data_IF_636556889084
#
_entry.id   IF_636556889084
#
_cell.length_a   1.000
_cell.length_b   1.000
_cell.length_c   1.000
_cell.angle_alpha   90.00
_cell.angle_beta   90.00
_cell.angle_gamma   90.00
#
_symmetry.space_group_name_H-M   'P 1'
#
loop_
_entity.id
_entity.type
_entity.pdbx_description
1 polymer ?
#
# COMPACT_ATOMS: atom_id res chain seq x y z
N UNK A 1 47.47 11.22 -54.45
CA UNK A 1 47.83 10.73 -53.20
C UNK A 1 48.37 11.80 -52.01
N UNK A 2 49.13 12.91 -52.39
CA UNK A 2 49.15 13.73 -51.89
C UNK A 2 48.14 14.88 -51.67
N UNK A 3 47.24 15.16 -52.53
CA UNK A 3 45.90 16.51 -52.11
C UNK A 3 45.05 15.35 -51.14
N UNK A 4 44.88 14.28 -51.65
CA UNK A 4 43.83 13.93 -50.61
C UNK A 4 44.36 13.97 -49.01
N UNK A 5 45.62 13.00 -48.93
CA UNK A 5 46.26 13.25 -47.31
C UNK A 5 46.35 14.45 -46.95
N UNK A 6 46.66 15.80 -47.75
CA UNK A 6 46.53 17.34 -47.45
C UNK A 6 45.28 17.38 -46.56
N UNK A 7 44.22 16.99 -47.52
CA UNK A 7 42.66 17.42 -47.12
C UNK A 7 42.33 16.37 -45.79
N UNK A 8 42.74 15.32 -45.38
CA UNK A 8 42.26 14.57 -44.00
C UNK A 8 43.09 15.35 -43.34
N UNK A 9 44.41 15.59 -43.33
CA UNK A 9 45.26 16.31 -41.97
C UNK A 9 44.23 17.74 -41.89
N UNK A 10 44.26 18.59 -42.61
CA UNK A 10 43.28 19.78 -42.67
C UNK A 10 42.14 19.56 -42.25
N UNK A 11 40.90 18.34 -42.12
CA UNK A 11 40.05 18.09 -42.02
C UNK A 11 40.38 17.92 -40.03
N UNK A 12 41.46 16.96 -39.56
CA UNK A 12 41.29 16.43 -38.39
C UNK A 12 42.14 17.58 -37.48
N UNK A 13 42.71 18.59 -38.05
CA UNK A 13 42.94 19.63 -37.56
C UNK A 13 41.93 20.26 -37.34
N UNK A 14 41.19 20.74 -37.71
CA UNK A 14 39.70 21.28 -37.83
C UNK A 14 38.35 19.96 -36.61
N UNK A 15 38.37 19.19 -36.93
CA UNK A 15 37.62 18.65 -35.93
C UNK A 15 38.38 18.43 -34.43
N UNK A 16 39.64 18.89 -34.17
CA UNK A 16 40.70 18.88 -32.84
C UNK A 16 40.33 20.18 -32.76
N UNK A 17 39.99 21.42 -33.20
CA UNK A 17 40.52 22.71 -33.20
C UNK A 17 38.71 23.03 -32.60
N UNK A 18 37.49 22.10 -33.19
CA UNK A 18 36.02 21.90 -32.83
C UNK A 18 35.92 21.51 -31.50
N UNK A 19 36.69 20.76 -31.18
CA UNK A 19 36.64 19.45 -29.82
C UNK A 19 37.01 20.47 -28.79
N UNK A 20 37.98 21.07 -29.37
CA UNK A 20 39.00 22.22 -28.21
C UNK A 20 38.17 23.60 -27.74
N UNK A 21 37.29 24.29 -28.57
CA UNK A 21 36.58 24.88 -28.74
C UNK A 21 35.12 24.28 -28.01
N UNK A 22 34.67 23.39 -28.04
CA UNK A 22 33.82 23.14 -27.40
C UNK A 22 33.92 22.79 -25.88
N UNK A 23 35.29 21.98 -25.49
CA UNK A 23 35.60 21.71 -24.37
C UNK A 23 35.82 23.19 -23.38
N UNK A 24 36.01 23.90 -24.11
CA UNK A 24 36.43 25.59 -23.54
C UNK A 24 35.53 26.33 -23.86
N UNK A 25 34.48 26.51 -24.53
CA UNK A 25 33.38 27.18 -24.52
C UNK A 25 32.02 26.42 -23.64
N UNK A 26 31.62 25.27 -23.31
CA UNK A 26 30.97 24.73 -22.77
C UNK A 26 31.04 24.32 -21.86
N UNK A 27 31.72 25.28 -20.83
CA UNK A 27 31.26 25.08 -19.54
C UNK A 27 29.57 24.41 -18.73
N UNK A 28 29.54 22.95 -19.05
CA UNK A 28 28.11 22.53 -18.25
C UNK A 28 28.17 23.55 -17.04
N UNK A 29 27.09 24.13 -16.98
CA UNK A 29 26.59 24.92 -16.02
C UNK A 29 26.26 24.11 -15.16
N UNK A 30 26.98 23.59 -13.67
CA UNK A 30 26.17 22.94 -13.01
C UNK A 30 24.48 23.09 -12.84
N UNK A 31 24.68 23.85 -12.56
CA UNK A 31 22.83 24.23 -12.02
C UNK A 31 22.23 23.46 -12.98
N UNK A 32 22.09 23.15 -14.63
CA UNK A 32 22.01 22.62 -15.95
C UNK A 32 21.70 20.73 -14.88
N UNK A 33 22.92 20.78 -14.78
CA UNK A 33 22.85 18.98 -14.43
C UNK A 33 22.13 18.42 -12.69
N UNK A 34 22.28 20.01 -12.26
CA UNK A 34 21.06 19.99 -10.91
C UNK A 34 19.39 19.69 -11.38
N UNK A 35 19.27 20.60 -12.26
CA UNK A 35 17.81 20.48 -13.16
C UNK A 35 17.20 19.00 -13.91
N UNK A 36 18.10 18.26 -14.22
CA UNK A 36 18.16 17.04 -14.74
C UNK A 36 18.03 16.06 -13.94
N UNK A 37 19.01 15.97 -12.89
CA UNK A 37 18.91 14.70 -11.59
C UNK A 37 18.81 14.87 -10.38
N UNK A 38 17.75 14.34 -10.06
CA UNK A 38 17.46 14.54 -8.23
C UNK A 38 17.20 12.93 -8.01
N UNK A 39 17.76 12.95 -6.65
CA UNK A 39 17.57 11.99 -5.56
C UNK A 39 15.56 11.83 -5.36
N UNK A 40 15.50 10.69 -5.72
CA UNK A 40 13.59 10.56 -5.44
C UNK A 40 13.70 9.36 -4.53
N UNK A 41 13.16 9.50 -2.90
CA UNK A 41 12.86 8.49 -2.60
C UNK A 41 11.98 7.40 -2.53
N UNK A 42 12.58 6.14 -2.59
CA UNK A 42 11.35 5.05 -3.02
C UNK A 42 11.19 4.13 -1.93
N UNK A 43 10.08 4.35 -1.35
CA UNK A 43 9.17 3.71 -0.24
C UNK A 43 9.51 2.19 -0.16
N UNK A 44 9.97 1.43 0.92
CA UNK A 44 10.27 0.48 1.43
C UNK A 44 9.13 -0.36 1.81
N UNK A 45 9.47 -1.46 1.43
CA UNK A 45 8.24 -2.51 1.79
C UNK A 45 7.60 -2.22 3.19
N UNK A 46 6.42 -2.56 3.74
CA UNK A 46 6.10 -2.58 5.13
C UNK A 46 6.42 -4.06 5.26
N UNK A 47 6.55 -4.14 6.40
CA UNK A 47 6.67 -5.78 6.96
C UNK A 47 5.14 -6.26 7.05
N UNK A 48 5.21 -7.80 7.42
CA UNK A 48 3.70 -8.50 7.23
C UNK A 48 3.34 -8.70 8.70
N UNK A 49 2.05 -8.82 8.91
CA UNK A 49 1.46 -8.93 10.00
C UNK A 49 0.84 -10.32 9.62
N UNK A 50 1.20 -11.30 11.19
CA UNK A 50 1.34 -12.60 11.14
C UNK A 50 0.15 -13.13 12.70
N UNK A 51 -0.25 -14.06 12.01
CA UNK A 51 -1.18 -14.82 13.49
C UNK A 51 -0.36 -15.14 14.67
N UNK A 52 -0.34 -16.25 15.74
CA UNK A 52 -0.13 -16.54 16.49
C UNK A 52 0.15 -18.06 16.34
N UNK A 53 -0.30 -18.97 15.53
CA UNK A 53 0.12 -19.83 14.41
C UNK A 53 0.85 -19.86 13.11
N UNK A 54 1.49 -18.08 12.70
CA UNK A 54 2.13 -18.05 11.63
C UNK A 54 1.10 -17.84 9.99
N UNK A 55 -0.26 -18.02 10.51
CA UNK A 55 -0.67 -17.48 9.29
C UNK A 55 -0.60 -16.31 8.87
N UNK A 56 -0.85 -16.17 7.65
CA UNK A 56 -0.59 -14.47 7.01
C UNK A 56 -1.80 -13.99 7.16
N UNK A 57 -1.92 -12.46 7.96
CA UNK A 57 -3.03 -12.09 8.54
C UNK A 57 -2.98 -10.96 7.28
N UNK A 58 -1.42 -9.81 7.36
CA UNK A 58 -1.84 -8.79 6.43
C UNK A 58 -0.34 -8.60 5.91
N UNK A 59 -0.74 -8.36 4.52
CA UNK A 59 1.06 -8.40 3.38
C UNK A 59 1.16 -7.09 2.70
N UNK A 60 2.08 -7.10 2.60
CA UNK A 60 2.64 -6.10 1.31
C UNK A 60 2.65 -6.74 0.30
N UNK A 61 1.80 -6.04 -1.00
CA UNK A 61 1.72 -7.13 -2.16
C UNK A 61 2.08 -5.63 -3.28
N UNK A 62 3.11 -6.40 -4.24
CA UNK A 62 3.41 -4.71 -5.19
C UNK A 62 2.15 -5.17 -6.53
N UNK A 63 1.85 -3.81 -6.16
CA UNK A 63 0.91 -3.72 -7.54
C UNK A 63 1.43 -2.67 -8.80
N UNK A 64 1.01 -2.70 -9.83
CA UNK A 64 1.48 -2.21 -10.80
C UNK A 64 0.40 -1.16 -11.62
N UNK A 65 1.34 0.15 -12.28
CA UNK A 65 0.09 1.22 -12.67
C UNK A 65 0.64 1.36 -14.08
N UNK A 66 0.10 0.89 -15.43
CA UNK A 66 0.99 1.12 -16.78
C UNK A 66 0.39 2.80 -17.45
N UNK A 67 1.58 3.63 -18.42
CA UNK A 67 1.36 4.51 -18.53
C UNK A 67 1.69 3.72 -20.06
N UNK A 68 0.94 4.95 -20.88
CA UNK A 68 1.71 5.16 -22.05
C UNK A 68 1.98 6.55 -22.52
N UNK A 69 3.21 6.38 -23.08
CA UNK A 69 4.06 7.73 -24.11
C UNK A 69 3.51 7.59 -25.50
N UNK A 70 2.38 8.28 -25.67
CA UNK A 70 1.94 8.46 -26.70
C UNK A 70 3.21 8.92 -28.23
N UNK A 71 3.82 9.63 -27.90
CA UNK A 71 4.92 10.30 -28.60
C UNK A 71 6.05 9.36 -29.30
N UNK A 72 5.98 8.31 -28.22
CA UNK A 72 7.43 7.70 -28.72
C UNK A 72 7.23 7.15 -29.81
N UNK A 73 6.22 6.06 -29.94
CA UNK A 73 5.65 5.47 -30.93
C UNK A 73 5.71 5.93 -32.22
N UNK A 74 6.08 5.11 -33.26
CA UNK A 74 6.34 5.50 -34.71
C UNK A 74 5.03 5.52 -35.60
N UNK A 75 4.93 6.39 -36.44
CA UNK A 75 3.28 6.55 -36.99
C UNK A 75 3.15 5.31 -37.28
N UNK A 76 4.17 4.63 -38.23
CA UNK A 76 3.73 3.59 -38.67
C UNK A 76 3.55 2.31 -37.90
N UNK A 77 4.48 2.20 -36.91
CA UNK A 77 3.80 1.07 -35.82
C UNK A 77 2.49 1.20 -35.42
N UNK A 78 2.34 2.74 -34.96
CA UNK A 78 1.16 2.68 -34.49
C UNK A 78 -0.06 2.49 -35.48
N UNK A 79 -0.46 2.88 -36.82
CA UNK A 79 -1.28 2.67 -37.26
C UNK A 79 -1.69 0.84 -38.03
N UNK A 80 -0.45 0.38 -37.59
CA UNK A 80 -0.37 -0.58 -38.17
C UNK A 80 -0.75 -1.70 -37.42
N UNK A 81 -0.77 -1.41 -35.62
CA UNK A 81 -1.00 -2.10 -34.19
C UNK A 81 -2.05 -1.47 -33.69
N UNK A 82 -2.70 -0.41 -34.01
CA UNK A 82 -3.72 -0.02 -33.11
C UNK A 82 -4.77 -0.82 -32.56
N UNK A 83 -5.26 -1.40 -33.88
CA UNK A 83 -6.78 -1.86 -34.06
C UNK A 83 -6.36 -3.58 -33.00
N UNK A 84 -5.34 -4.14 -33.32
CA UNK A 84 -5.19 -5.29 -32.40
C UNK A 84 -4.89 -4.80 -30.96
N UNK A 85 -4.15 -3.88 -30.76
CA UNK A 85 -3.91 -3.28 -29.21
C UNK A 85 -4.81 -2.97 -28.52
N UNK A 86 -6.03 -2.10 -29.32
CA UNK A 86 -7.41 -2.08 -28.86
C UNK A 86 -7.86 -2.94 -28.18
N UNK A 87 -8.25 -4.11 -29.24
CA UNK A 87 -8.49 -5.29 -29.07
C UNK A 87 -8.33 -5.90 -27.70
N UNK A 88 -7.38 -6.05 -27.58
CA UNK A 88 -6.15 -6.54 -26.64
C UNK A 88 -6.58 -6.40 -25.48
N UNK A 89 -6.67 -4.92 -25.32
CA UNK A 89 -6.50 -4.08 -23.77
C UNK A 89 -8.31 -4.30 -23.93
N UNK A 90 -9.43 -3.87 -24.40
CA UNK A 90 -10.41 -4.01 -24.59
C UNK A 90 -11.27 -5.13 -23.64
N UNK A 91 -10.69 -6.42 -24.15
CA UNK A 91 -11.08 -7.71 -23.98
C UNK A 91 -10.44 -8.07 -22.25
N UNK A 92 -8.81 -7.35 -22.27
CA UNK A 92 -8.34 -7.33 -21.11
C UNK A 92 -9.21 -6.83 -19.93
N UNK A 93 -9.51 -5.64 -20.10
CA UNK A 93 -10.35 -4.89 -18.47
C UNK A 93 -11.60 -5.00 -18.80
N UNK A 94 -12.68 -5.79 -19.99
CA UNK A 94 -13.76 -5.91 -20.17
C UNK A 94 -14.12 -4.57 -20.41
N UNK A 95 -13.62 -4.09 -21.50
CA UNK A 95 -14.37 -2.41 -22.34
C UNK A 95 -14.75 -2.72 -23.57
N UNK A 96 -16.23 -2.06 -24.22
CA UNK A 96 -16.20 -2.38 -25.88
C UNK A 96 -14.97 -2.10 -26.50
N UNK A 97 -15.41 -2.58 -27.71
CA UNK A 97 -14.48 -3.04 -28.15
C UNK A 97 -13.52 -1.40 -28.87
N UNK A 98 -13.99 -0.36 -29.41
CA UNK A 98 -13.43 1.06 -29.55
C UNK A 98 -13.59 1.88 -28.61
N UNK A 99 -13.37 1.52 -26.82
CA UNK A 99 -13.03 2.49 -26.40
C UNK A 99 -11.72 2.28 -26.72
N UNK A 100 -10.70 1.56 -26.34
CA UNK A 100 -9.27 1.82 -26.16
C UNK A 100 -8.52 2.49 -27.18
N UNK A 101 -9.44 2.19 -28.50
CA UNK A 101 -8.55 2.66 -29.77
C UNK A 101 -8.97 4.33 -29.56
N UNK A 102 -10.36 5.03 -29.32
CA UNK A 102 -10.56 6.60 -29.05
C UNK A 102 -10.05 6.87 -28.10
N UNK A 103 -9.87 5.88 -26.86
CA UNK A 103 -8.39 6.50 -25.79
C UNK A 103 -7.40 6.66 -25.88
N UNK A 104 -6.45 5.86 -26.83
CA UNK A 104 -5.06 6.04 -27.67
C UNK A 104 -5.23 6.77 -28.54
N UNK A 105 -6.01 6.89 -29.59
CA UNK A 105 -6.52 8.02 -30.72
C UNK A 105 -6.07 9.50 -29.89
N UNK A 106 -7.19 9.85 -29.40
CA UNK A 106 -7.20 10.85 -28.17
C UNK A 106 -6.35 11.24 -27.48
N UNK A 107 -5.72 10.38 -27.22
CA UNK A 107 -4.20 10.37 -26.55
C UNK A 107 -3.05 10.92 -27.25
N UNK A 108 -2.63 10.36 -28.33
CA UNK A 108 -2.09 10.87 -29.44
C UNK A 108 -2.22 12.04 -30.41
N UNK A 109 -3.44 12.56 -30.59
CA UNK A 109 -3.83 14.26 -30.60
C UNK A 109 -3.41 15.06 -29.73
N UNK A 110 -3.53 15.17 -29.11
CA UNK A 110 -2.94 15.83 -27.11
C UNK A 110 -1.92 15.21 -26.74
N UNK A 111 -0.87 14.77 -28.13
CA UNK A 111 0.77 14.48 -27.24
C UNK A 111 0.69 13.62 -26.32
N UNK A 112 -0.14 13.20 -25.24
CA UNK A 112 0.12 12.93 -24.09
C UNK A 112 1.00 11.77 -23.48
N UNK A 113 1.98 11.91 -22.89
CA UNK A 113 3.22 11.36 -22.55
C UNK A 113 3.06 10.49 -21.67
N UNK A 114 2.09 10.54 -20.96
CA UNK A 114 1.79 9.26 -19.62
C UNK A 114 0.18 9.34 -19.71
N UNK A 115 -0.35 8.75 -20.44
CA UNK A 115 -1.62 8.02 -20.26
C UNK A 115 -1.81 7.24 -19.58
N UNK A 116 -2.65 7.23 -19.07
CA UNK A 116 -2.96 5.59 -17.98
C UNK A 116 -3.24 4.77 -18.70
N UNK A 117 -2.71 3.38 -18.57
CA UNK A 117 -3.71 2.18 -19.02
C UNK A 117 -4.46 1.51 -18.11
N UNK A 118 -4.01 1.35 -17.09
CA UNK A 118 -4.42 0.47 -15.85
C UNK A 118 -3.43 0.46 -14.65
N UNK A 119 -4.58 0.51 -13.55
CA UNK A 119 -3.69 0.32 -12.14
C UNK A 119 -4.41 -0.68 -11.55
N UNK A 120 -3.55 -1.31 -10.40
CA UNK A 120 -3.93 -2.36 -9.40
C UNK A 120 -3.64 -3.48 -10.17
N UNK A 121 -2.63 -3.58 -10.92
CA UNK A 121 -2.09 -4.52 -12.00
C UNK A 121 -1.35 -5.71 -11.24
N UNK A 122 -1.29 -6.83 -10.88
CA UNK A 122 -0.46 -8.03 -10.88
C UNK A 122 0.57 -8.42 -11.85
N UNK A 123 1.57 -8.96 -11.19
CA UNK A 123 2.85 -9.05 -12.11
C UNK A 123 2.06 -9.77 -13.57
N UNK A 124 1.57 -10.83 -13.50
CA UNK A 124 0.67 -11.88 -14.70
C UNK A 124 0.11 -10.63 -15.73
N UNK A 125 -0.70 -9.79 -14.95
CA UNK A 125 -1.19 -9.26 -15.73
C UNK A 125 -0.35 -7.65 -16.69
N UNK A 126 0.59 -7.58 -16.20
CA UNK A 126 1.97 -6.61 -16.85
C UNK A 126 2.52 -7.58 -17.62
N UNK A 127 2.75 -8.36 -17.12
CA UNK A 127 3.49 -9.48 -18.36
C UNK A 127 2.26 -9.87 -19.70
N UNK A 128 0.90 -10.16 -19.49
CA UNK A 128 0.44 -10.41 -20.42
C UNK A 128 -0.08 -8.74 -21.35
N UNK A 129 0.29 -7.43 -20.11
CA UNK A 129 -0.23 -6.68 -21.28
C UNK A 129 0.79 -6.12 -22.35
N UNK A 130 2.77 -6.79 -21.52
CA UNK A 130 3.76 -6.03 -21.96
C UNK A 130 4.05 -7.25 -23.67
N UNK A 131 3.14 -8.49 -23.70
CA UNK A 131 3.03 -9.20 -24.84
C UNK A 131 2.12 -8.45 -26.24
N UNK A 132 1.11 -7.46 -25.79
CA UNK A 132 0.50 -6.86 -26.71
C UNK A 132 1.22 -6.05 -27.83
N UNK A 133 0.84 -5.93 -29.17
CA UNK A 133 1.27 -5.48 -30.04
C UNK A 133 1.53 -3.54 -29.78
N UNK A 134 2.46 -3.04 -29.76
CA UNK A 134 2.91 -1.94 -29.70
C UNK A 134 3.79 -1.86 -27.94
N UNK A 135 3.35 -2.57 -27.66
CA UNK A 135 3.95 -2.64 -26.11
C UNK A 135 4.90 -3.48 -25.61
N UNK A 136 4.91 -4.37 -26.85
CA UNK A 136 5.94 -5.49 -26.58
C UNK A 136 7.18 -5.13 -27.18
N UNK A 137 7.10 -3.68 -27.87
CA UNK A 137 8.39 -3.29 -28.21
C UNK A 137 9.02 -2.16 -27.26
N UNK A 138 8.48 -2.28 -25.53
CA UNK A 138 9.36 -1.95 -24.73
C UNK A 138 9.11 -0.11 -24.44
N UNK A 139 9.42 0.25 -23.56
CA UNK A 139 9.33 1.79 -23.28
C UNK A 139 9.99 2.47 -24.20
N UNK A 140 11.48 2.15 -24.92
CA UNK A 140 11.81 3.21 -26.17
C UNK A 140 10.88 3.21 -27.08
N UNK A 141 9.99 2.35 -27.88
CA UNK A 141 9.94 2.13 -28.64
C UNK A 141 8.61 2.07 -29.03
N UNK A 142 7.55 0.60 -28.10
CA UNK A 142 5.99 0.70 -27.52
C UNK A 142 5.43 2.23 -26.62
N UNK A 143 6.77 3.01 -25.96
CA UNK A 143 5.82 3.75 -25.24
C UNK A 143 5.52 3.39 -23.55
N UNK A 144 5.13 1.93 -23.21
CA UNK A 144 5.15 1.09 -22.42
C UNK A 144 5.70 1.75 -21.03
N UNK A 145 5.02 2.14 -20.36
CA UNK A 145 5.76 2.76 -18.90
C UNK A 145 5.30 2.13 -17.95
N UNK A 146 5.95 1.33 -16.75
CA UNK A 146 5.67 0.41 -15.70
C UNK A 146 5.93 1.23 -14.21
N UNK A 147 5.00 1.33 -13.34
CA UNK A 147 5.26 1.81 -12.04
C UNK A 147 4.68 0.79 -10.98
N UNK A 148 5.54 0.87 -10.06
CA UNK A 148 5.66 -0.06 -9.18
C UNK A 148 5.13 0.48 -7.90
N UNK A 149 3.94 -0.02 -7.70
CA UNK A 149 3.56 0.95 -5.97
C UNK A 149 3.11 -0.39 -5.60
N UNK A 150 3.11 -0.41 -3.82
CA UNK A 150 2.78 -1.12 -2.44
C UNK A 150 1.42 -0.84 -2.22
N UNK A 151 0.83 -2.20 -1.91
CA UNK A 151 -0.80 -1.85 -1.12
C UNK A 151 -0.50 -3.17 -0.36
N UNK A 152 -1.20 -3.09 1.01
CA UNK A 152 -1.55 -3.57 2.16
C UNK A 152 -2.72 -4.66 1.53
N UNK A 153 -2.75 -5.36 1.90
CA UNK A 153 -4.08 -6.56 1.47
C UNK A 153 -4.24 -7.32 3.01
N UNK A 154 -5.24 -7.39 3.51
CA UNK A 154 -6.14 -7.70 4.56
C UNK A 154 -6.26 -9.35 3.95
N UNK A 155 -5.67 -10.35 4.64
CA UNK A 155 -5.72 -12.45 4.21
C UNK A 155 -7.40 -12.51 4.91
N UNK A 156 -7.48 -11.61 6.21
CA UNK A 156 -9.10 -12.05 7.21
C UNK A 156 -10.19 -11.48 6.33
N UNK A 157 -9.96 -10.68 5.11
CA UNK A 157 -11.28 -9.66 4.42
C UNK A 157 -11.70 -9.30 5.45
N UNK A 158 -13.00 -8.91 6.45
CA UNK A 158 -13.48 -8.01 6.77
C UNK A 158 -13.21 -8.26 8.32
N UNK A 159 -12.74 -9.66 8.64
CA UNK A 159 -12.47 -9.97 9.92
C UNK A 159 -11.40 -9.04 10.44
N UNK A 160 -11.76 -9.07 12.02
CA UNK A 160 -10.68 -7.81 12.48
C UNK A 160 -10.40 -6.92 12.01
N UNK A 161 -10.96 -6.36 10.97
CA UNK A 161 -10.63 -5.07 10.75
C UNK A 161 -10.06 -3.52 11.10
N UNK A 162 -10.91 -3.38 12.42
CA UNK A 162 -10.40 -2.23 13.26
C UNK A 162 -9.42 -2.98 14.04
N UNK A 163 -9.16 -3.87 14.62
CA UNK A 163 -7.95 -4.26 15.03
C UNK A 163 -6.83 -4.24 14.56
N UNK A 164 -6.48 -4.98 13.35
CA UNK A 164 -5.86 -4.65 12.35
C UNK A 164 -5.10 -3.37 12.24
N UNK A 165 -6.53 -2.61 11.37
CA UNK A 165 -6.38 -1.20 11.18
C UNK A 165 -5.68 -0.92 9.91
N UNK A 166 -5.16 0.60 9.73
CA UNK A 166 -4.41 0.58 8.56
C UNK A 166 -3.50 1.75 8.77
N UNK A 167 -2.69 2.75 8.06
CA UNK A 167 -2.05 3.50 8.10
C UNK A 167 -2.78 4.02 6.79
N UNK A 168 -2.72 5.74 6.61
CA UNK A 168 -2.97 6.25 5.07
C UNK A 168 -2.35 7.84 5.80
N UNK A 169 -2.64 8.82 4.43
CA UNK A 169 -2.53 10.11 4.40
C UNK A 169 -3.57 10.85 4.30
N UNK A 170 -3.89 11.62 5.04
CA UNK A 170 -5.30 12.29 4.77
C UNK A 170 -4.61 13.29 3.73
N UNK A 171 -6.27 14.16 2.84
CA UNK A 171 -5.93 15.18 2.28
C UNK A 171 -4.78 16.72 2.78
N UNK A 172 -4.81 16.61 3.93
CA UNK A 172 -4.29 17.57 4.53
C UNK A 172 -2.42 17.40 5.03
N UNK A 173 -2.03 15.82 4.59
CA UNK A 173 -1.00 15.53 4.52
C UNK A 173 -0.64 14.87 5.89
N UNK A 174 -1.76 14.70 7.31
CA UNK A 174 -1.41 14.12 8.03
C UNK A 174 -1.60 12.46 8.11
N UNK A 175 -1.08 11.72 8.77
CA UNK A 175 -1.17 10.26 8.84
C UNK A 175 -2.41 9.93 10.14
N UNK A 176 -2.86 9.28 9.80
CA UNK A 176 -4.17 8.92 10.04
C UNK A 176 -3.97 6.96 9.95
N UNK A 177 -3.56 6.70 11.62
CA UNK A 177 -3.27 5.76 12.09
C UNK A 177 -4.09 4.89 13.39
N UNK A 178 -4.81 3.57 12.45
CA UNK A 178 -5.54 3.11 13.42
C UNK A 178 -5.30 1.22 13.35
N UNK A 179 -5.58 0.59 15.06
CA UNK A 179 -5.01 -0.58 14.69
C UNK A 179 -3.51 -1.27 14.76
N UNK A 180 -3.51 -2.11 14.84
CA UNK A 180 -1.62 -2.36 14.52
C UNK A 180 -1.07 -2.27 13.83
N UNK A 181 -1.81 -1.62 12.54
CA UNK A 181 -0.86 -1.07 11.69
C UNK A 181 -0.34 0.56 11.70
N UNK A 182 -1.60 0.85 12.94
CA UNK A 182 -0.72 2.30 13.14
C UNK A 182 -0.17 2.23 14.86
N UNK A 183 -0.13 1.39 15.14
CA UNK A 183 0.44 1.36 16.82
C UNK A 183 1.33 1.10 16.27
N UNK A 184 2.18 -0.01 15.43
CA UNK A 184 3.51 -0.66 14.47
C UNK A 184 3.68 0.43 13.77
N UNK A 185 3.46 1.43 13.32
CA UNK A 185 3.59 1.39 11.66
C UNK A 185 5.09 1.74 11.91
N UNK A 186 5.93 2.50 12.92
CA UNK A 186 7.29 2.82 13.06
C UNK A 186 8.41 1.51 12.71
N UNK A 187 7.63 0.42 13.67
CA UNK A 187 8.53 -0.67 13.24
C UNK A 187 8.11 -1.52 11.44
N UNK A 188 7.06 -1.39 11.05
CA UNK A 188 6.45 -1.48 10.03
C UNK A 188 6.97 -1.21 8.57
N UNK A 189 6.70 0.29 8.82
CA UNK A 189 7.51 0.70 7.42
C UNK A 189 8.50 0.57 7.00
N UNK A 190 9.81 0.35 7.83
CA UNK A 190 10.59 0.11 7.34
C UNK A 190 11.34 1.39 6.98
N UNK A 191 12.85 1.49 6.20
CA UNK A 191 13.16 2.22 5.49
C UNK A 191 13.58 3.29 4.01
N UNK A 192 12.84 4.08 3.74
CA UNK A 192 13.18 4.29 2.25
C UNK A 192 14.28 4.42 1.74
N UNK A 193 14.69 3.93 0.36
CA UNK A 193 15.48 3.98 -0.26
C UNK A 193 15.70 5.20 -0.70
N UNK A 194 17.14 5.31 -1.47
CA UNK A 194 17.07 6.97 -2.78
C UNK A 194 16.87 6.39 -3.49
N UNK A 195 16.81 6.53 -5.04
CA UNK A 195 17.10 6.85 -6.42
C UNK A 195 17.51 7.41 -7.38
N UNK A 196 18.67 7.44 -7.83
CA UNK A 196 19.18 8.04 -8.55
C UNK A 196 17.89 8.58 -10.24
N UNK A 197 17.60 9.96 -10.30
CA UNK A 197 16.34 10.13 -11.36
C UNK A 197 16.73 11.28 -12.43
N UNK A 198 17.17 10.64 -13.65
CA UNK A 198 17.02 11.56 -14.77
C UNK A 198 16.13 12.27 -15.31
N UNK A 199 15.70 13.87 -15.39
CA UNK A 199 14.40 14.40 -15.96
C UNK A 199 15.08 13.80 -17.28
N UNK A 200 14.17 13.51 -17.85
CA UNK A 200 13.44 13.29 -19.64
C UNK A 200 12.21 14.16 -20.21
N UNK A 201 12.75 14.62 -21.13
CA UNK A 201 11.81 15.69 -22.18
C UNK A 201 10.18 15.81 -21.39
N UNK A 202 9.66 16.31 -21.43
CA UNK A 202 8.00 16.94 -21.04
C UNK A 202 8.07 16.73 -19.34
N UNK A 203 9.32 17.21 -18.29
CA UNK A 203 9.27 16.74 -17.24
C UNK A 203 8.38 15.21 -16.48
N UNK A 204 9.10 14.39 -17.28
CA UNK A 204 9.36 12.94 -16.84
C UNK A 204 10.62 12.23 -16.23
N UNK A 205 10.78 11.66 -15.53
CA UNK A 205 11.96 11.23 -14.37
C UNK A 205 12.42 9.81 -14.72
N UNK A 206 13.42 9.55 -15.14
CA UNK A 206 13.76 7.77 -15.10
C UNK A 206 14.92 7.36 -14.84
N UNK A 207 14.45 6.06 -14.14
CA UNK A 207 16.00 5.75 -13.30
C UNK A 207 17.27 5.79 -14.52
N UNK A 208 18.16 6.24 -13.76
CA UNK A 208 19.61 5.96 -14.18
C UNK A 208 20.31 4.92 -14.15
N UNK A 209 20.19 4.45 -12.87
CA UNK A 209 20.73 3.04 -12.90
C UNK A 209 19.76 1.95 -12.54
N UNK A 210 20.45 0.78 -12.76
CA UNK A 210 19.48 -0.60 -12.29
C UNK A 210 19.60 -0.36 -10.53
N UNK A 211 20.54 0.22 -9.88
CA UNK A 211 21.11 0.17 -8.80
C UNK A 211 20.32 1.46 -8.10
N UNK A 212 19.98 1.59 -6.51
CA UNK A 212 19.70 2.71 -5.32
C UNK A 212 20.66 3.01 -5.68
N UNK A 213 20.63 4.06 -5.27
CA UNK A 213 22.43 4.97 -4.07
C UNK A 213 21.88 4.22 -2.61
N UNK A 214 20.78 4.21 -2.09
CA UNK A 214 20.47 3.10 -0.94
C UNK A 214 19.38 2.63 -0.92
N UNK A 215 19.59 1.50 -1.17
CA UNK A 215 18.64 0.38 -0.82
C UNK A 215 17.61 0.94 0.22
N UNK A 216 16.01 0.40 -0.16
CA UNK A 216 15.10 0.47 0.64
C UNK A 216 15.61 -0.86 1.72
N UNK A 217 15.06 -0.27 3.34
CA UNK A 217 15.28 -1.86 3.59
C UNK A 217 13.99 -1.98 4.20
N UNK A 218 13.32 -2.98 4.22
CA UNK A 218 12.10 -3.97 4.47
C UNK A 218 11.54 -3.09 6.07
N UNK A 219 10.05 -3.42 6.15
CA UNK A 219 10.34 -3.19 7.29
C UNK A 219 10.04 -4.44 8.25
N UNK A 220 9.76 -4.34 9.92
CA UNK A 220 9.96 -5.47 10.18
C UNK A 220 8.68 -6.20 10.58
N UNK A 221 8.14 -7.53 10.58
CA UNK A 221 7.40 -8.65 10.84
C UNK A 221 6.66 -8.59 12.08
N UNK A 222 5.72 -8.16 12.15
CA UNK A 222 4.79 -8.15 13.67
C UNK A 222 4.04 -9.94 13.79
N UNK A 223 4.37 -11.05 14.45
CA UNK A 223 3.86 -12.08 14.98
C UNK A 223 2.59 -11.33 16.15
N UNK A 224 1.70 -11.50 15.85
CA UNK A 224 0.70 -11.40 17.12
C UNK A 224 0.10 -12.44 17.80
N UNK A 225 -0.60 -11.98 19.01
CA UNK A 225 -1.14 -13.21 19.63
C UNK A 225 -2.55 -13.68 18.88
N UNK A 226 -3.07 -13.44 18.03
CA UNK A 226 -4.19 -13.51 17.61
C UNK A 226 -4.31 -14.84 17.15
N UNK A 227 -5.62 -15.77 16.91
CA UNK A 227 -5.33 -16.84 16.65
C UNK A 227 -6.58 -16.88 15.72
N UNK A 228 -6.33 -17.38 14.31
CA UNK A 228 -7.46 -16.89 13.08
C UNK A 228 -8.50 -17.72 13.03
N UNK A 229 -8.66 -18.75 13.83
CA UNK A 229 -9.66 -19.83 13.96
C UNK A 229 -10.91 -18.88 14.63
N UNK A 230 -9.85 -19.15 15.95
CA UNK A 230 -10.62 -18.23 17.01
C UNK A 230 -11.40 -17.15 16.57
N UNK A 231 -10.94 -16.20 15.94
CA UNK A 231 -11.32 -15.28 15.29
C UNK A 231 -11.96 -15.04 14.68
N UNK A 232 -12.41 -16.08 13.50
CA UNK A 232 -13.59 -16.61 12.41
C UNK A 232 -14.99 -16.84 13.55
N UNK A 233 -14.73 -17.39 14.44
CA UNK A 233 -15.35 -18.33 15.44
C UNK A 233 -16.22 -16.93 15.87
N UNK A 234 -15.44 -16.45 16.50
CA UNK A 234 -15.75 -14.61 17.64
C UNK A 234 -16.78 -13.67 16.67
N UNK A 235 -15.69 -13.87 15.10
CA UNK A 235 -16.49 -12.65 14.20
C UNK A 235 -18.11 -13.21 14.07
N UNK A 236 -18.27 -14.25 13.87
CA UNK A 236 -19.58 -14.88 13.19
C UNK A 236 -20.48 -14.99 14.25
N UNK A 237 -20.01 -15.53 15.59
CA UNK A 237 -20.85 -15.89 17.23
C UNK A 237 -21.16 -14.10 17.14
N UNK A 238 -20.82 -13.11 17.13
CA UNK A 238 -20.70 -11.95 17.69
C UNK A 238 -22.11 -11.51 16.81
N UNK A 239 -21.77 -11.57 15.33
CA UNK A 239 -22.71 -11.49 13.82
C UNK A 239 -23.87 -11.73 14.67
N UNK A 240 -23.75 -13.04 14.49
CA UNK A 240 -25.47 -13.67 14.76
C UNK A 240 -25.77 -13.35 15.63
N UNK A 241 -25.12 -12.88 17.10
CA UNK A 241 -26.45 -12.60 18.30
C UNK A 241 -26.44 -10.60 18.03
N UNK A 242 -25.88 -10.61 17.54
CA UNK A 242 -26.29 -8.97 17.15
C UNK A 242 -27.60 -8.75 16.24
N UNK A 243 -27.70 -9.59 14.88
CA UNK A 243 -28.71 -9.85 13.95
C UNK A 243 -30.20 -10.53 14.56
N UNK A 244 -29.23 -11.86 15.75
CA UNK A 244 -30.83 -12.06 16.81
C UNK A 244 -31.41 -11.32 17.67
N UNK A 245 -30.73 -9.98 18.19
CA UNK A 245 -31.22 -8.83 19.15
C UNK A 245 -31.70 -7.76 18.72
N UNK A 246 -31.26 -7.73 17.02
CA UNK A 246 -31.41 -6.05 16.78
C UNK A 246 -30.66 -5.29 17.43
N UNK A 247 -29.16 -5.65 17.87
CA UNK A 247 -28.39 -4.62 18.64
C UNK A 247 -27.77 -3.68 17.62
N UNK A 248 -27.78 -2.32 18.09
CA UNK A 248 -27.06 -1.65 17.36
C UNK A 248 -25.30 -1.57 17.30
N UNK A 249 -24.62 -2.33 18.07
CA UNK A 249 -23.54 -2.72 17.84
C UNK A 249 -23.46 -3.40 19.32
N UNK A 250 -21.76 -4.09 19.18
CA UNK A 250 -21.44 -5.27 19.89
C UNK A 250 -19.75 -5.73 19.78
N UNK A 251 -18.89 -5.97 21.24
CA UNK A 251 -17.88 -6.66 21.03
C UNK A 251 -17.99 -8.00 21.36
N UNK A 252 -16.79 -8.75 21.59
CA UNK A 252 -16.76 -10.05 22.27
C UNK A 252 -14.85 -9.98 21.81
N UNK A 253 -14.33 -10.37 22.95
CA UNK A 253 -12.78 -10.37 23.23
C UNK A 253 -12.82 -12.01 24.02
N UNK A 254 -12.02 -12.95 23.16
CA UNK A 254 -11.20 -14.29 23.91
C UNK A 254 -9.14 -13.57 24.28
N UNK A 255 -9.57 -13.74 25.40
CA UNK A 255 -8.48 -13.41 26.17
C UNK A 255 -8.14 -14.85 27.34
N UNK A 256 -6.56 -15.48 26.82
CA UNK A 256 -6.33 -16.58 27.61
C UNK A 256 -5.64 -16.49 28.97
N UNK A 257 -6.37 -16.82 29.88
CA UNK A 257 -6.59 -16.64 31.48
C UNK A 257 -5.22 -15.97 32.13
N UNK A 258 -4.29 -17.19 31.62
CA UNK A 258 -2.95 -18.07 32.12
C UNK A 258 -1.98 -16.74 31.81
N UNK A 259 -1.71 -16.45 30.34
CA UNK A 259 -0.82 -15.23 29.90
C UNK A 259 -1.54 -13.83 29.52
N UNK A 260 -2.66 -13.74 29.68
CA UNK A 260 -3.11 -12.35 29.09
C UNK A 260 -3.08 -12.41 27.47
N UNK A 261 -2.78 -13.08 26.88
CA UNK A 261 -2.88 -13.33 25.37
C UNK A 261 -4.45 -12.85 24.84
N UNK A 262 -4.00 -12.11 23.94
CA UNK A 262 -5.34 -11.68 23.28
C UNK A 262 -5.93 -12.89 22.15
N UNK A 263 -6.40 -13.62 21.88
CA UNK A 263 -6.61 -14.73 20.93
C UNK A 263 -7.87 -14.31 20.03
N UNK A 264 -8.60 -13.10 20.50
CA UNK A 264 -9.52 -12.55 19.08
C UNK A 264 -10.18 -11.59 19.61
N UNK A 265 -10.94 -11.09 18.77
CA UNK A 265 -11.20 -9.32 19.30
C UNK A 265 -12.20 -9.15 17.97
N UNK A 266 -13.44 -8.74 18.38
CA UNK A 266 -14.12 -8.59 17.46
C UNK A 266 -15.57 -7.75 17.65
N UNK A 267 -15.27 -6.50 16.57
CA UNK A 267 -16.17 -5.20 16.98
C UNK A 267 -16.78 -4.64 15.71
N UNK A 268 -18.01 -5.23 15.62
CA UNK A 268 -19.70 -4.81 14.77
C UNK A 268 -20.48 -3.81 15.52
N UNK A 269 -20.75 -2.94 14.51
CA UNK A 269 -21.83 -1.96 14.41
C UNK A 269 -22.97 -1.93 13.34
N UNK A 270 -24.12 -1.64 13.62
CA UNK A 270 -25.04 -1.67 12.05
C UNK A 270 -25.12 -0.48 11.42
N UNK A 271 -25.11 -0.13 9.96
CA UNK A 271 -24.96 0.53 9.19
C UNK A 271 -26.12 1.19 8.82
N UNK A 272 -26.48 2.60 8.34
CA UNK A 272 -27.65 2.90 7.55
C UNK A 272 -28.70 1.78 7.01
N UNK A 273 -28.12 0.83 6.26
CA UNK A 273 -28.37 0.06 5.20
C UNK A 273 -28.85 -1.57 6.16
N UNK A 274 -28.71 -1.67 7.25
CA UNK A 274 -28.77 -2.34 8.50
C UNK A 274 -27.82 -3.58 8.19
N UNK A 275 -26.94 -3.72 7.86
CA UNK A 275 -25.56 -4.35 7.51
C UNK A 275 -24.57 -4.01 8.55
N UNK A 276 -23.97 -5.22 9.91
CA UNK A 276 -22.90 -4.93 11.06
C UNK A 276 -21.44 -5.13 10.23
N UNK A 277 -20.83 -4.16 10.11
CA UNK A 277 -19.49 -4.18 10.00
C UNK A 277 -18.21 -3.63 11.07
N UNK A 278 -16.87 -3.68 10.94
CA UNK A 278 -16.60 -3.03 12.22
C UNK A 278 -16.35 -1.59 11.56
N UNK A 279 -17.31 -0.86 12.60
CA UNK A 279 -16.64 0.56 12.29
C UNK A 279 -15.64 1.48 13.25
N UNK A 280 -15.79 1.00 14.44
CA UNK A 280 -15.18 1.30 15.50
C UNK A 280 -14.68 0.10 16.24
N UNK A 281 -13.44 0.23 17.08
CA UNK A 281 -13.48 -0.74 18.10
C UNK A 281 -14.15 -0.13 19.43
N UNK A 282 -15.02 -0.85 19.59
CA UNK A 282 -15.97 -0.60 20.71
C UNK A 282 -15.28 -1.48 22.27
N UNK A 283 -14.57 -2.23 21.87
CA UNK A 283 -13.59 -2.85 22.86
C UNK A 283 -12.54 -1.97 24.14
N UNK A 284 -11.88 -0.57 23.23
CA UNK A 284 -11.52 0.28 23.61
C UNK A 284 -11.88 1.44 23.16
N UNK A 285 -12.51 1.95 22.50
CA UNK A 285 -12.91 3.64 22.09
C UNK A 285 -14.38 3.58 22.63
N UNK A 286 -14.93 3.01 23.29
CA UNK A 286 -16.17 3.53 23.85
C UNK A 286 -16.00 3.10 25.68
N UNK A 287 -16.98 4.23 26.36
CA UNK A 287 -16.83 3.73 27.69
C UNK A 287 -18.39 3.51 28.23
N UNK A 288 -18.99 2.72 29.17
CA UNK A 288 -19.90 2.36 29.49
C UNK A 288 -19.83 2.28 31.10
N UNK A 289 -21.14 2.34 31.24
CA UNK A 289 -21.18 1.90 33.00
C UNK A 289 -20.95 0.51 33.18
N UNK A 290 -19.46 -0.11 34.39
CA UNK A 290 -19.80 -1.34 33.78
C UNK A 290 -20.60 -2.29 35.33
N UNK A 291 -21.22 -1.56 35.64
CA UNK A 291 -22.60 -1.90 36.87
C UNK A 291 -21.45 -3.36 37.40
N UNK A 292 -22.12 -4.45 38.09
CA UNK A 292 -21.83 -5.18 38.63
C UNK A 292 -20.55 -6.12 38.36
N UNK A 293 -20.02 -5.89 37.13
CA UNK A 293 -18.45 -6.33 37.04
C UNK A 293 -17.45 -5.31 37.45
N UNK A 294 -17.69 -3.93 37.80
CA UNK A 294 -16.52 -3.62 38.70
C UNK A 294 -16.47 -4.28 39.77
N UNK A 295 -17.15 -4.88 40.62
CA UNK A 295 -17.01 -5.74 41.61
C UNK A 295 -15.94 -6.47 41.67
N UNK A 296 -15.06 -6.99 40.62
CA UNK A 296 -13.93 -7.69 39.98
C UNK A 296 -12.47 -6.25 40.60
N UNK A 297 -12.88 -5.42 40.23
CA UNK A 297 -11.63 -3.98 40.57
C UNK A 297 -11.25 -4.06 41.95
N UNK A 298 -12.86 -4.17 42.70
CA UNK A 298 -13.24 -4.39 44.14
C UNK A 298 -12.10 -5.52 44.76
N UNK A 299 -12.35 -6.46 44.27
CA UNK A 299 -11.53 -7.94 45.01
C UNK A 299 -10.60 -7.66 44.64
N UNK A 300 -9.90 -7.17 43.34
CA UNK A 300 -8.47 -6.99 42.96
C UNK A 300 -7.48 -6.13 44.48
N UNK A 301 -8.16 -4.67 44.48
CA UNK A 301 -7.69 -4.32 45.06
C UNK A 301 -7.29 -4.66 46.58
N UNK A 302 -8.83 -5.35 47.18
CA UNK A 302 -9.09 -6.08 48.60
C UNK A 302 -8.01 -7.17 48.38
N UNK A 303 -7.54 -7.60 47.73
CA UNK A 303 -6.43 -9.04 48.18
C UNK A 303 -5.09 -8.25 47.64
N UNK A 304 -4.82 -7.08 46.72
CA UNK A 304 -3.68 -6.86 46.58
C UNK A 304 -3.27 -6.06 47.95
N UNK A 305 -3.89 -5.37 48.76
CA UNK A 305 -3.90 -4.72 50.08
C UNK A 305 -3.71 -5.81 51.09
N UNK A 306 -3.69 -6.74 50.77
CA UNK A 306 -3.70 -8.13 51.72
C UNK A 306 -5.25 -7.98 52.85
N UNK A 307 -5.85 -7.02 52.52
CA UNK A 307 -7.28 -7.52 53.63
C UNK A 307 -7.74 -8.63 53.44
N UNK A 308 -7.98 -9.34 52.06
CA UNK A 308 -8.98 -10.39 52.07
C UNK A 308 -7.95 -11.54 51.55
N UNK A 309 -8.44 -12.86 51.84
CA UNK A 309 -7.73 -14.23 50.68
C UNK A 309 -8.93 -14.74 49.85
N UNK A 310 -8.75 -15.30 49.38
CA UNK A 310 -9.54 -16.18 48.15
C UNK A 310 -10.71 -16.94 49.27
N UNK A 311 -10.18 -17.86 50.62
CA UNK A 311 -10.55 -18.27 51.22
C UNK A 311 -11.48 -17.79 52.65
N UNK A 312 -11.20 -16.65 52.45
CA UNK A 312 -12.17 -15.61 53.72
C UNK A 312 -13.36 -15.95 53.45
N UNK A 313 -14.69 -16.25 54.65
CA UNK A 313 -16.00 -16.67 54.56
C UNK A 313 -16.27 -15.14 54.87
N UNK A 314 -17.37 -15.18 53.85
CA UNK A 314 -18.25 -13.65 53.98
C UNK A 314 -19.62 -13.82 54.64
N UNK A 315 -19.94 -13.40 56.08
CA UNK A 315 -21.44 -13.71 56.75
C UNK A 315 -22.03 -12.60 55.59
N UNK A 316 -23.35 -13.42 54.45
CA UNK A 316 -24.51 -12.86 54.21
C UNK A 316 -25.59 -12.35 54.65
N UNK A 317 -25.90 -13.40 56.26
CA UNK A 317 -26.96 -12.92 56.86
C UNK A 317 -27.83 -13.60 56.31
N UNK A 318 -29.32 -13.37 56.14
CA UNK A 318 -30.69 -13.52 55.65
C UNK A 318 -30.40 -13.23 53.56
N UNK A 319 -29.19 -12.96 53.33
CA UNK A 319 -28.87 -12.31 51.99
C UNK A 319 -30.01 -11.34 51.76
N UNK A 320 -30.04 -10.44 52.55
CA UNK A 320 -31.25 -9.32 52.39
C UNK A 320 -30.32 -8.27 53.17
N UNK A 321 -30.18 -7.18 52.48
CA UNK A 321 -29.02 -5.52 52.34
C UNK A 321 -29.99 -4.62 52.13
N UNK A 322 -30.16 -4.04 53.24
CA UNK A 322 -31.61 -2.43 52.22
C UNK A 322 -30.49 -1.48 52.77
N UNK A 323 -30.42 -1.07 51.67
CA UNK A 323 -29.86 0.15 51.52
C UNK A 323 -30.05 1.70 52.21
N UNK A 324 -31.46 1.75 52.07
CA UNK A 324 -32.19 2.39 52.27
C UNK A 324 -33.32 2.23 53.49
N UNK A 325 -33.59 3.61 54.69
CA UNK A 325 -34.72 3.13 55.18
C UNK A 325 -36.14 3.68 54.74
#
# INVERSE_FOLDING_TARGET
>A
TDIVFFLILLFSFFVIGKIFYIQNTYKQDPSVLIETIKNVEVESSRGNIYSENGDLIVSTVTRYELRWDSKIVSQNLYNSSLDDLSINLSNFFNKEKNYFKDYLNKARVNNNRYLLIGRDLSIKDVNLIKSFPIFNQGLYKGGLIINESHSRQSHLGKVAERTIGYEKVDTSGNYIRVGLEGAYSEFLSGKSGLRLMQKIADGQWKPMTSYYERDPVPGYDIHTTIDTEIQDIVHHELLFQLENFEADHGTMIVMETKTGKIKAISNLGVNQDGKYYERLNYAVGESHEPGSTFKVMTMIAALEDGLIKPTDSVDTGNGILKFYN
#
